data_IF_514895212968
#
_entry.id   IF_514895212968
#
_cell.length_a   1.000
_cell.length_b   1.000
_cell.length_c   1.000
_cell.angle_alpha   90.00
_cell.angle_beta   90.00
_cell.angle_gamma   90.00
#
_symmetry.space_group_name_H-M   'P 1'
#
loop_
_entity.id
_entity.type
_entity.pdbx_description
1 polymer ?
#
# COMPACT_ATOMS: atom_id res chain seq x y z
N UNK A 1 -2.45 -1.91 -25.75
CA UNK A 1 -2.55 -0.70 -25.52
C UNK A 1 -1.16 -0.64 -24.01
N UNK A 2 -0.68 -0.08 -23.57
CA UNK A 2 -0.02 -0.10 -22.50
C UNK A 2 -0.88 0.77 -21.42
N UNK A 3 -1.29 0.18 -20.08
CA UNK A 3 -2.72 1.13 -19.09
C UNK A 3 -1.90 2.04 -18.54
N UNK A 4 -2.43 3.17 -18.44
CA UNK A 4 -2.04 4.30 -17.27
C UNK A 4 -1.83 4.13 -16.21
N UNK A 5 -0.46 4.34 -15.82
CA UNK A 5 -0.04 3.69 -14.48
C UNK A 5 0.28 4.82 -13.79
N UNK A 6 -1.52 4.96 -12.65
CA UNK A 6 -1.34 5.81 -11.55
C UNK A 6 -0.69 5.33 -9.87
N UNK A 7 -0.19 6.40 -9.63
CA UNK A 7 0.17 6.57 -7.94
C UNK A 7 -0.86 7.07 -7.12
N UNK A 8 -1.68 6.53 -6.37
CA UNK A 8 -2.32 7.21 -5.51
C UNK A 8 -1.48 6.61 -4.19
N UNK A 9 -0.90 8.18 -3.21
CA UNK A 9 -0.23 7.63 -2.24
C UNK A 9 -0.61 8.62 -1.11
N UNK A 10 -1.22 8.52 -0.11
CA UNK A 10 -1.93 8.62 1.47
C UNK A 10 -0.61 9.17 2.26
N UNK A 11 -0.27 9.91 2.99
CA UNK A 11 0.41 11.15 3.56
C UNK A 11 -0.03 11.48 4.78
N UNK A 12 0.38 11.09 6.26
CA UNK A 12 0.18 11.79 7.42
C UNK A 12 1.17 12.65 7.88
N UNK A 13 1.17 14.30 7.67
CA UNK A 13 1.75 15.45 7.88
C UNK A 13 1.53 15.35 9.31
N UNK A 14 2.87 15.55 9.93
CA UNK A 14 3.05 16.36 11.42
C UNK A 14 4.17 16.63 11.87
N UNK A 15 4.34 17.70 12.18
CA UNK A 15 5.64 18.95 12.58
C UNK A 15 6.92 18.54 12.82
N UNK A 16 6.74 16.98 13.32
CA UNK A 16 8.21 16.05 13.06
C UNK A 16 8.30 15.44 11.82
N UNK A 17 7.82 15.78 10.51
CA UNK A 17 7.31 14.95 9.88
C UNK A 17 9.37 14.17 9.17
N UNK A 18 9.77 15.68 8.85
CA UNK A 18 11.24 15.67 8.78
C UNK A 18 12.30 15.19 9.23
N UNK A 19 11.68 14.75 10.41
CA UNK A 19 12.65 14.25 11.45
C UNK A 19 12.82 12.63 11.64
N UNK A 20 11.24 11.89 11.53
CA UNK A 20 11.08 10.88 11.11
C UNK A 20 11.90 9.77 10.10
N UNK A 21 12.56 9.13 10.34
CA UNK A 21 13.56 8.18 8.87
C UNK A 21 12.52 7.76 8.74
N UNK A 22 11.53 6.81 8.92
CA UNK A 22 10.02 5.81 7.94
C UNK A 22 9.88 6.78 6.81
N UNK A 23 9.50 8.09 7.41
CA UNK A 23 9.04 9.46 6.09
C UNK A 23 9.79 9.37 5.37
N UNK A 24 11.68 10.00 5.63
CA UNK A 24 12.44 9.82 4.62
C UNK A 24 12.67 9.07 3.78
N UNK A 25 12.74 7.35 4.82
CA UNK A 25 13.13 6.25 3.74
C UNK A 25 11.60 6.47 2.39
N UNK A 26 10.42 6.72 3.04
CA UNK A 26 9.61 6.73 2.32
C UNK A 26 9.38 7.85 0.90
N UNK A 27 10.40 8.57 0.94
CA UNK A 27 10.70 9.80 0.18
C UNK A 27 11.46 8.97 -0.59
N UNK A 28 12.02 8.04 -0.30
CA UNK A 28 13.89 7.99 -1.17
C UNK A 28 13.52 6.47 -2.09
N UNK A 29 12.41 6.05 -1.03
CA UNK A 29 11.47 4.79 -1.68
C UNK A 29 10.75 5.37 -3.39
N UNK A 30 10.05 6.35 -3.25
CA UNK A 30 9.16 7.22 -4.38
C UNK A 30 10.13 7.85 -5.13
N UNK A 31 10.92 8.33 -4.66
CA UNK A 31 12.11 8.66 -5.47
C UNK A 31 12.95 7.84 -7.03
N UNK A 32 12.81 6.25 -5.85
CA UNK A 32 13.62 5.47 -6.67
C UNK A 32 12.82 4.75 -7.91
N UNK A 33 11.57 4.88 -7.26
CA UNK A 33 10.59 4.13 -7.94
C UNK A 33 9.37 5.29 -9.02
N UNK A 34 9.64 6.89 -8.81
CA UNK A 34 8.95 7.86 -9.55
C UNK A 34 8.59 7.89 -11.33
N UNK A 35 9.99 7.22 -11.65
CA UNK A 35 10.01 7.09 -13.12
C UNK A 35 8.79 5.45 -13.60
N UNK A 36 8.14 4.79 -12.93
CA UNK A 36 7.26 3.90 -12.90
C UNK A 36 5.72 4.52 -13.60
N UNK A 37 5.48 5.55 -12.53
CA UNK A 37 4.20 6.17 -13.06
C UNK A 37 3.73 7.39 -14.17
N UNK A 38 3.23 6.90 -14.94
CA UNK A 38 2.19 7.98 -15.85
C UNK A 38 2.24 9.13 -14.85
N UNK A 39 1.51 8.93 -14.14
CA UNK A 39 1.07 10.24 -12.97
C UNK A 39 0.85 9.64 -11.43
N UNK A 40 0.60 10.73 -10.60
CA UNK A 40 0.75 10.75 -9.13
C UNK A 40 -0.30 11.75 -8.29
N UNK A 41 -1.34 10.95 -7.29
CA UNK A 41 -2.22 11.48 -6.69
C UNK A 41 -1.97 11.65 -5.06
N UNK A 42 -1.38 12.62 -4.71
CA UNK A 42 -1.28 12.72 -3.42
C UNK A 42 -1.91 12.76 -2.36
N UNK A 43 -2.12 12.54 -1.79
CA UNK A 43 -3.09 13.41 -0.58
C UNK A 43 -2.56 13.43 1.28
N UNK A 44 -2.70 14.56 1.27
CA UNK A 44 -1.89 15.05 2.25
C UNK A 44 -2.79 15.00 3.68
N UNK A 45 -2.55 14.32 4.49
CA UNK A 45 -3.34 14.24 5.71
C UNK A 45 -2.35 14.89 6.43
N UNK A 46 -2.78 15.96 7.69
CA UNK A 46 -2.50 17.35 8.15
C UNK A 46 -3.35 17.33 9.58
N UNK A 47 -3.53 17.84 10.79
CA UNK A 47 -4.07 17.95 11.99
C UNK A 47 -4.29 19.24 11.70
N UNK A 48 -3.91 20.30 10.93
CA UNK A 48 -4.12 21.57 10.91
C UNK A 48 -3.44 22.07 9.46
N UNK A 49 -4.56 21.55 8.84
CA UNK A 49 -4.53 22.45 7.39
C UNK A 49 -4.07 23.93 6.62
N UNK A 50 -4.20 24.74 8.26
CA UNK A 50 -3.65 26.22 8.28
C UNK A 50 -2.07 26.18 7.91
N UNK A 51 -1.51 24.96 8.57
CA UNK A 51 -0.43 24.93 8.75
C UNK A 51 0.32 24.79 6.85
N UNK A 52 -0.11 26.19 6.48
CA UNK A 52 0.68 26.11 5.07
C UNK A 52 2.40 26.00 4.83
N UNK A 53 3.10 26.15 5.43
CA UNK A 53 4.45 26.22 5.85
C UNK A 53 5.07 24.66 5.69
N UNK A 54 4.73 24.11 6.94
CA UNK A 54 4.94 22.14 6.59
C UNK A 54 3.83 21.69 5.55
N UNK A 55 2.80 22.14 4.69
CA UNK A 55 2.58 21.94 3.50
C UNK A 55 3.63 21.77 2.20
N UNK A 56 3.55 22.84 2.26
CA UNK A 56 4.61 23.81 1.07
C UNK A 56 5.83 22.96 1.32
N UNK A 57 6.69 23.08 2.13
CA UNK A 57 8.03 21.82 2.36
C UNK A 57 7.61 20.64 1.93
N UNK A 58 6.62 19.91 2.29
CA UNK A 58 6.56 18.37 2.09
C UNK A 58 6.16 18.72 0.80
N UNK A 59 5.29 19.32 0.30
CA UNK A 59 4.84 19.49 -1.44
C UNK A 59 6.09 19.87 -2.54
N UNK A 60 6.85 20.40 -1.94
CA UNK A 60 8.32 20.75 -3.00
C UNK A 60 9.28 19.60 -2.54
N UNK A 61 9.66 18.59 -1.40
CA UNK A 61 10.14 17.56 -1.52
C UNK A 61 9.54 16.51 -2.34
N UNK A 62 7.97 16.50 -2.73
CA UNK A 62 7.29 15.13 -3.86
C UNK A 62 7.51 15.83 -5.09
N UNK A 63 7.48 17.22 -5.45
CA UNK A 63 7.43 17.62 -6.53
C UNK A 63 9.39 17.34 -7.16
N UNK A 64 10.13 17.27 -6.05
CA UNK A 64 11.69 16.53 -6.31
C UNK A 64 11.74 15.62 -6.69
N UNK A 65 10.80 14.81 -6.50
CA UNK A 65 11.44 12.74 -6.28
C UNK A 65 11.43 12.90 -7.77
N UNK A 66 11.29 13.32 -8.35
CA UNK A 66 11.74 13.03 -10.24
C UNK A 66 10.52 12.15 -11.15
N UNK A 67 9.32 12.53 -10.49
CA UNK A 67 8.11 12.14 -11.34
C UNK A 67 8.41 13.04 -12.68
N UNK A 68 8.05 12.08 -13.69
CA UNK A 68 7.97 12.90 -15.40
C UNK A 68 6.55 13.27 -15.68
N UNK A 69 5.87 13.20 -15.10
CA UNK A 69 4.35 13.46 -15.84
C UNK A 69 3.57 14.05 -14.26
N UNK A 70 2.45 14.54 -14.30
CA UNK A 70 1.15 15.49 -13.83
C UNK A 70 1.58 14.83 -12.11
N UNK A 71 2.04 15.78 -11.28
CA UNK A 71 1.82 15.27 -9.60
C UNK A 71 0.41 16.07 -9.39
N UNK A 72 -0.42 15.49 -8.35
CA UNK A 72 -1.38 16.32 -7.73
C UNK A 72 -1.63 16.38 -6.46
N UNK A 73 -2.15 17.08 -5.40
CA UNK A 73 -2.00 17.38 -3.75
C UNK A 73 -3.31 17.54 -3.39
N UNK A 74 -3.68 16.57 -2.80
CA UNK A 74 -4.96 16.69 -2.23
C UNK A 74 -4.96 17.01 -0.75
N UNK A 75 -4.96 18.47 -0.55
CA UNK A 75 -4.98 18.64 1.45
C UNK A 75 -6.05 18.02 2.01
N UNK A 76 -6.34 17.33 2.94
CA UNK A 76 -7.18 17.51 3.75
C UNK A 76 -6.86 17.56 5.81
N UNK A 77 -8.04 17.85 5.92
CA UNK A 77 -7.47 17.53 7.51
C UNK A 77 -7.56 15.61 7.82
N UNK A 78 -6.63 15.51 8.53
CA UNK A 78 -6.64 14.15 9.02
C UNK A 78 -8.38 13.86 10.01
N UNK A 79 -8.51 12.67 9.77
CA UNK A 79 -10.20 12.18 10.17
C UNK A 79 -9.68 10.54 10.51
N UNK A 80 -10.61 10.49 11.31
CA UNK A 80 -10.21 8.93 12.33
C UNK A 80 -10.63 7.45 11.08
N UNK A 81 -10.49 7.71 9.90
CA UNK A 81 -10.75 6.48 8.90
C UNK A 81 -9.39 6.80 7.93
N UNK A 82 -8.78 7.60 8.19
CA UNK A 82 -7.25 7.84 7.44
C UNK A 82 -7.36 7.40 5.80
N UNK A 83 -6.46 6.73 5.54
CA UNK A 83 -6.18 6.55 4.08
C UNK A 83 -7.52 5.30 3.89
N UNK A 84 -8.27 4.68 4.61
CA UNK A 84 -9.72 4.12 4.35
C UNK A 84 -10.38 5.03 3.87
N UNK A 85 -10.43 6.40 3.92
CA UNK A 85 -11.76 7.19 3.33
C UNK A 85 -10.92 7.85 1.26
N UNK A 86 -9.43 7.17 1.47
CA UNK A 86 -8.93 7.60 0.21
C UNK A 86 -9.34 6.44 -0.73
N UNK A 87 -9.00 5.15 -0.46
CA UNK A 87 -9.71 3.94 -0.49
C UNK A 87 -10.71 4.36 -1.23
N UNK A 88 -11.92 4.22 -0.50
CA UNK A 88 -13.06 4.41 -0.51
C UNK A 88 -13.44 5.58 -1.87
N UNK A 89 -13.09 6.64 -1.92
CA UNK A 89 -13.51 7.69 -2.79
C UNK A 89 -12.79 7.78 -4.02
N UNK A 90 -11.64 7.03 -4.31
CA UNK A 90 -11.14 7.04 -5.67
C UNK A 90 -10.60 5.78 -6.31
N UNK A 91 -11.06 4.78 -4.99
CA UNK A 91 -10.99 3.51 -5.26
C UNK A 91 -12.30 2.66 -5.77
N UNK A 92 -12.78 2.82 -5.05
CA UNK A 92 -14.23 2.10 -4.66
C UNK A 92 -15.68 3.15 -5.11
N UNK A 93 -14.99 4.14 -5.32
CA UNK A 93 -16.62 4.86 -5.47
C UNK A 93 -16.66 5.39 -6.95
N UNK A 94 -15.54 5.15 -7.42
CA UNK A 94 -14.70 4.90 -8.89
C UNK A 94 -14.40 3.86 -10.27
N UNK A 95 -14.51 2.76 -9.45
CA UNK A 95 -14.25 1.81 -10.38
C UNK A 95 -15.14 1.05 -11.58
N UNK A 96 -16.08 2.50 -11.99
CA UNK A 96 -16.92 2.40 -13.13
C UNK A 96 -16.39 3.09 -14.32
N UNK A 97 -15.47 4.44 -13.41
CA UNK A 97 -15.40 5.43 -14.47
C UNK A 97 -13.75 5.63 -15.09
N UNK A 98 -12.91 4.81 -14.04
CA UNK A 98 -11.43 4.41 -14.49
C UNK A 98 -11.20 3.43 -15.14
N UNK A 99 -10.32 3.20 -16.41
CA UNK A 99 -9.90 2.87 -17.28
C UNK A 99 -8.51 2.59 -17.26
N UNK A 100 -7.60 2.20 -15.72
CA UNK A 100 -6.35 2.89 -15.21
C UNK A 100 -6.28 1.43 -14.35
N UNK A 101 -4.59 1.32 -14.51
CA UNK A 101 -4.13 0.62 -13.37
C UNK A 101 -3.26 1.53 -12.44
N UNK A 102 -3.58 1.52 -10.84
CA UNK A 102 -3.59 1.74 -10.02
C UNK A 102 -2.43 1.07 -9.04
N UNK A 103 -1.22 2.12 -8.46
CA UNK A 103 -0.32 1.61 -7.16
C UNK A 103 -1.11 2.23 -6.01
N UNK A 104 -1.52 1.59 -5.19
CA UNK A 104 -1.97 2.01 -3.84
C UNK A 104 -0.82 1.74 -3.28
N UNK A 105 -0.90 3.18 -1.75
CA UNK A 105 0.71 2.86 -0.95
C UNK A 105 -0.11 4.17 -0.14
N UNK A 106 0.67 4.23 0.91
CA UNK A 106 0.70 5.09 2.27
C UNK A 106 1.77 5.42 3.10
N UNK A 107 2.56 6.35 3.77
CA UNK A 107 3.38 6.90 4.50
C UNK A 107 3.31 6.19 5.53
N UNK A 108 4.14 5.20 6.14
CA UNK A 108 4.12 3.99 7.64
C UNK A 108 4.56 4.39 8.42
N UNK A 109 3.95 4.26 10.02
CA UNK A 109 5.10 4.22 10.82
C UNK A 109 4.55 5.55 12.11
N UNK A 110 3.45 6.04 11.86
CA UNK A 110 3.70 7.28 12.79
C UNK A 110 2.84 7.00 13.89
N UNK A 111 1.55 5.93 13.60
CA UNK A 111 0.90 5.72 15.41
C UNK A 111 0.84 4.54 16.11
N UNK A 112 2.27 4.00 15.40
CA UNK A 112 2.86 2.99 16.07
C UNK A 112 4.03 3.19 16.91
N UNK A 113 4.88 4.11 16.64
CA UNK A 113 6.35 4.61 16.74
C UNK A 113 6.26 4.52 19.09
N UNK A 114 5.48 4.69 19.28
CA UNK A 114 5.64 4.38 20.97
C UNK A 114 5.39 2.85 21.37
N UNK A 115 4.99 1.92 20.29
CA UNK A 115 4.82 0.72 20.74
C UNK A 115 6.02 -0.03 19.44
N UNK A 116 6.54 0.37 18.48
CA UNK A 116 7.38 -0.55 17.69
C UNK A 116 8.83 0.05 17.66
N UNK A 117 9.89 -0.46 17.59
CA UNK A 117 10.99 0.19 17.07
C UNK A 117 10.87 1.03 16.11
N UNK A 118 12.08 1.93 15.90
CA UNK A 118 11.52 3.03 14.41
C UNK A 118 12.35 1.50 13.21
N UNK A 119 13.49 1.02 13.79
CA UNK A 119 14.24 -0.04 12.63
C UNK A 119 13.36 -0.66 12.36
N UNK A 120 12.54 -1.57 13.22
CA UNK A 120 11.67 -2.74 12.99
C UNK A 120 10.95 -2.21 11.73
N UNK A 121 10.19 -0.95 11.56
CA UNK A 121 9.13 -0.62 10.74
C UNK A 121 9.43 -0.35 9.87
N UNK A 122 10.92 0.37 9.27
CA UNK A 122 11.81 0.70 8.36
C UNK A 122 12.52 -0.66 7.57
N UNK A 123 12.66 -1.93 8.07
CA UNK A 123 12.88 -2.90 7.46
C UNK A 123 11.23 -3.36 7.14
N UNK A 124 10.17 -3.30 7.43
CA UNK A 124 9.17 -3.74 6.98
C UNK A 124 8.49 -2.92 5.76
N UNK A 125 8.83 -1.52 6.05
CA UNK A 125 8.36 -0.69 5.04
C UNK A 125 9.12 -0.62 3.72
N UNK A 126 10.39 -1.08 4.08
CA UNK A 126 11.38 -1.22 2.57
C UNK A 126 10.85 -2.81 2.47
N UNK A 127 10.78 -3.43 2.68
CA UNK A 127 9.78 -4.83 1.84
C UNK A 127 8.68 -4.78 1.50
N UNK A 128 7.52 -3.97 1.48
CA UNK A 128 6.61 -3.46 1.16
C UNK A 128 6.90 -2.32 -0.01
N UNK A 129 7.79 -1.91 -0.09
CA UNK A 129 8.65 -1.24 -1.48
C UNK A 129 8.93 -2.16 -2.29
N UNK A 130 9.91 -2.90 -2.08
CA UNK A 130 10.59 -3.82 -2.75
C UNK A 130 9.53 -4.36 -3.39
N UNK A 131 9.09 -5.12 -2.76
CA UNK A 131 8.19 -6.44 -2.90
C UNK A 131 6.74 -5.67 -4.19
N UNK A 132 6.71 -4.78 -4.03
CA UNK A 132 5.62 -4.01 -4.83
C UNK A 132 5.83 -3.27 -5.93
N UNK A 133 6.97 -3.08 -6.02
CA UNK A 133 7.67 -1.60 -6.78
C UNK A 133 9.13 -2.55 -7.79
N UNK A 134 9.68 -3.03 -6.97
CA UNK A 134 10.50 -3.66 -7.89
C UNK A 134 10.24 -4.75 -9.06
N UNK A 135 9.21 -5.50 -8.36
CA UNK A 135 8.31 -6.12 -9.10
C UNK A 135 6.99 -5.69 -9.76
N UNK A 136 7.46 -4.23 -10.40
CA UNK A 136 6.25 -4.17 -11.35
C UNK A 136 5.89 -4.34 -12.61
N UNK A 137 6.62 -5.10 -13.10
CA UNK A 137 6.92 -5.56 -14.28
C UNK A 137 6.07 -6.92 -14.54
N UNK A 138 6.37 -7.51 -13.51
CA UNK A 138 5.80 -8.78 -12.86
C UNK A 138 4.03 -8.22 -12.65
N UNK A 139 3.65 -7.95 -11.51
CA UNK A 139 2.58 -7.12 -11.08
C UNK A 139 1.97 -6.78 -12.90
N UNK A 140 2.33 -6.10 -13.75
CA UNK A 140 1.83 -5.46 -15.02
C UNK A 140 1.67 -6.98 -15.57
N UNK A 141 2.73 -7.51 -15.84
CA UNK A 141 2.23 -8.53 -16.64
C UNK A 141 1.08 -9.21 -15.58
N UNK A 142 0.71 -9.55 -14.74
CA UNK A 142 0.12 -10.87 -14.22
C UNK A 142 -1.59 -10.00 -14.00
N UNK A 143 -1.28 -8.54 -13.89
CA UNK A 143 -2.66 -8.15 -13.32
C UNK A 143 -3.35 -7.62 -15.06
N UNK A 144 -2.31 -7.36 -16.16
CA UNK A 144 -3.15 -7.09 -17.21
C UNK A 144 -3.21 -7.45 -18.49
N UNK A 145 -2.44 -8.57 -18.73
CA UNK A 145 -2.17 -9.85 -19.20
C UNK A 145 -2.65 -11.06 -19.12
N UNK A 146 -3.19 -11.69 -17.25
CA UNK A 146 -3.61 -12.73 -17.76
C UNK A 146 -5.23 -12.05 -17.06
N UNK A 147 -6.16 -12.71 -17.52
CA UNK A 147 -7.34 -12.96 -17.08
C UNK A 147 -7.70 -13.07 -15.94
N UNK A 148 -7.06 -14.07 -14.97
CA UNK A 148 -7.19 -14.37 -13.85
C UNK A 148 -7.19 -13.03 -12.81
N UNK A 149 -5.62 -12.72 -12.49
CA UNK A 149 -5.83 -11.42 -11.43
C UNK A 149 -5.85 -10.22 -12.13
N UNK A 150 -6.24 -9.72 -11.24
CA UNK A 150 -7.13 -8.00 -10.71
C UNK A 150 -6.09 -7.29 -9.69
N UNK A 151 -5.81 -8.11 -8.80
CA UNK A 151 -4.89 -7.42 -7.65
C UNK A 151 -2.89 -7.97 -7.71
N UNK A 152 -2.25 -7.02 -7.26
CA UNK A 152 -0.68 -7.69 -7.03
C UNK A 152 -0.67 -6.97 -5.63
N UNK A 153 0.32 -7.46 -5.04
CA UNK A 153 0.58 -6.97 -3.31
C UNK A 153 1.70 -7.49 -2.71
N UNK A 154 1.90 -6.82 -1.74
CA UNK A 154 3.21 -7.35 -0.65
C UNK A 154 2.62 -7.94 0.45
N UNK A 155 3.26 -8.66 1.02
CA UNK A 155 2.92 -9.42 2.63
C UNK A 155 1.44 -9.91 2.52
N UNK A 156 0.82 -10.80 1.68
CA UNK A 156 -0.55 -11.48 1.71
C UNK A 156 -1.08 -11.86 3.31
N UNK A 157 -1.68 -11.27 4.12
CA UNK A 157 -1.45 -11.97 5.82
C UNK A 157 -2.90 -12.66 5.55
N UNK A 158 -3.01 -13.49 6.45
CA UNK A 158 -4.59 -14.05 6.91
C UNK A 158 -4.87 -13.82 7.93
N UNK A 159 -5.92 -12.96 7.92
CA UNK A 159 -6.48 -12.26 8.88
C UNK A 159 -7.15 -13.69 9.80
N UNK A 160 -6.82 -13.78 11.31
CA UNK A 160 -7.86 -14.76 11.60
C UNK A 160 -9.12 -14.01 12.42
N UNK A 161 -9.78 -15.33 12.86
CA UNK A 161 -11.21 -15.03 13.31
C UNK A 161 -11.32 -14.34 14.98
N UNK A 162 -10.92 -13.61 15.18
CA UNK A 162 -10.57 -12.91 16.19
C UNK A 162 -10.38 -11.33 16.33
N UNK A 163 -10.53 -10.82 15.23
CA UNK A 163 -10.47 -9.29 15.44
C UNK A 163 -11.79 -8.59 14.62
N UNK A 164 -12.40 -7.26 14.65
CA UNK A 164 -13.33 -6.86 14.08
C UNK A 164 -13.41 -7.26 12.46
N UNK A 165 -12.70 -8.24 11.93
CA UNK A 165 -13.35 -9.38 10.53
C UNK A 165 -14.03 -9.83 10.98
N UNK A 166 -15.00 -10.31 12.20
CA UNK A 166 -15.81 -11.43 12.35
C UNK A 166 -17.39 -10.76 11.93
N UNK A 167 -17.84 -9.34 11.99
CA UNK A 167 -18.54 -8.45 11.93
C UNK A 167 -18.83 -8.59 10.56
N UNK A 168 -17.59 -8.26 9.83
CA UNK A 168 -17.23 -7.67 8.61
C UNK A 168 -17.31 -8.61 7.48
N UNK A 169 -16.90 -10.31 8.00
CA UNK A 169 -17.05 -11.10 7.35
C UNK A 169 -18.26 -12.08 7.60
N UNK A 170 -19.16 -11.84 8.86
CA UNK A 170 -20.44 -12.75 8.86
C UNK A 170 -21.65 -11.80 8.13
N UNK A 171 -21.03 -10.19 7.74
CA UNK A 171 -21.97 -9.24 6.66
C UNK A 171 -21.65 -9.62 5.41
N UNK A 172 -20.48 -10.11 4.74
CA UNK A 172 -20.01 -10.66 3.85
C UNK A 172 -20.16 -12.39 3.20
N UNK A 173 -20.47 -13.30 4.18
CA UNK A 173 -20.53 -14.62 4.07
C UNK A 173 -21.70 -14.67 2.91
N UNK A 174 -23.07 -13.73 3.14
CA UNK A 174 -23.84 -13.77 1.89
C UNK A 174 -23.19 -13.44 0.43
N UNK A 175 -21.84 -12.85 0.53
CA UNK A 175 -21.41 -12.51 -0.90
C UNK A 175 -20.12 -13.37 -1.38
N UNK A 176 -19.45 -13.95 -0.05
CA UNK A 176 -18.37 -14.83 -0.66
C UNK A 176 -18.29 -15.90 -1.03
N UNK A 177 -19.66 -17.08 0.27
CA UNK A 177 -19.30 -18.28 -0.13
C UNK A 177 -18.91 -19.41 -0.08
N UNK A 178 -17.69 -18.60 -0.03
CA UNK A 178 -16.23 -19.56 -0.55
C UNK A 178 -15.01 -18.87 0.59
N UNK A 179 -15.06 -18.40 1.38
CA UNK A 179 -13.95 -17.85 2.23
C UNK A 179 -13.97 -17.77 3.55
N UNK A 180 -13.41 -18.79 3.86
CA UNK A 180 -13.65 -19.02 5.45
C UNK A 180 -12.63 -18.07 6.09
N UNK A 181 -11.92 -17.54 5.74
CA UNK A 181 -10.55 -16.44 6.26
C UNK A 181 -10.60 -15.27 5.77
N UNK A 182 -10.58 -13.89 6.09
CA UNK A 182 -10.21 -12.69 5.60
C UNK A 182 -8.47 -12.81 4.96
N UNK A 183 -8.78 -11.49 4.19
CA UNK A 183 -6.56 -11.51 4.02
C UNK A 183 -6.71 -10.59 3.77
N UNK A 184 -5.26 -9.88 3.67
CA UNK A 184 -5.44 -8.35 3.31
C UNK A 184 -3.75 -8.69 2.62
N UNK A 185 -3.49 -7.55 1.85
CA UNK A 185 -2.09 -7.00 2.02
C UNK A 185 -1.49 -6.27 3.06
N UNK A 186 -0.22 -6.71 3.86
CA UNK A 186 -0.03 -5.99 5.29
C UNK A 186 0.39 -5.05 5.01
N UNK A 187 -0.19 -3.71 5.47
CA UNK A 187 0.27 -2.40 5.08
C UNK A 187 -0.33 -1.34 4.08
N UNK A 188 -1.43 -2.27 3.24
CA UNK A 188 -2.12 -1.69 2.35
C UNK A 188 -0.61 -1.01 1.02
N UNK A 189 -0.20 -1.96 0.33
CA UNK A 189 0.59 -1.53 -0.99
C UNK A 189 0.33 -2.81 -1.95
N UNK A 190 -1.15 -2.25 -3.09
CA UNK A 190 -0.84 -3.34 -4.01
C UNK A 190 -1.23 -1.90 -5.31
N UNK A 191 -1.07 -3.02 -6.40
CA UNK A 191 -1.25 -2.93 -7.84
C UNK A 191 -2.71 -2.84 -7.88
N UNK A 192 -3.49 -2.95 -8.19
CA UNK A 192 -4.77 -2.74 -9.21
C UNK A 192 -5.62 -2.47 -10.56
N UNK A 193 -5.81 -3.46 -11.51
CA UNK A 193 -6.00 -2.72 -12.88
C UNK A 193 -7.39 -2.84 -12.58
N UNK A 194 -8.18 -1.85 -12.24
CA UNK A 194 -9.33 -1.24 -12.06
C UNK A 194 -10.53 -1.69 -12.56
N UNK A 195 -11.09 -1.43 -13.94
CA UNK A 195 -11.60 -2.56 -14.65
C UNK A 195 -11.64 -4.25 -14.39
N UNK A 196 -10.96 -4.89 -14.64
CA UNK A 196 -10.83 -6.06 -13.70
C UNK A 196 -11.55 -6.46 -12.47
N UNK A 197 -11.23 -5.21 -11.85
CA UNK A 197 -11.59 -5.28 -10.20
C UNK A 197 -13.12 -4.69 -9.97
N UNK A 198 -13.80 -3.86 -11.04
CA UNK A 198 -14.82 -3.89 -11.46
C UNK A 198 -15.85 -5.00 -11.54
N UNK A 199 -15.26 -5.39 -12.39
CA UNK A 199 -15.90 -6.60 -12.54
C UNK A 199 -16.36 -7.74 -11.64
N UNK A 200 -15.29 -8.00 -10.72
CA UNK A 200 -14.99 -8.72 -9.69
C UNK A 200 -16.28 -7.84 -8.30
N UNK A 201 -16.19 -6.73 -8.13
CA UNK A 201 -16.99 -5.99 -7.42
C UNK A 201 -18.64 -6.14 -7.71
N UNK A 202 -18.76 -6.52 -8.81
CA UNK A 202 -20.31 -5.90 -9.18
C UNK A 202 -21.04 -6.35 -7.75
N UNK A 203 -21.03 -7.12 -7.20
CA UNK A 203 -21.91 -7.64 -5.93
C UNK A 203 -21.50 -6.89 -4.81
N UNK A 204 -19.73 -6.52 -4.56
CA UNK A 204 -19.98 -5.15 -3.86
C UNK A 204 -20.50 -4.16 -3.73
N UNK A 205 -20.65 -3.59 -5.11
CA UNK A 205 -21.51 -2.45 -5.63
C UNK A 205 -22.95 -2.21 -5.32
N UNK A 206 -23.51 -3.52 -5.52
CA UNK A 206 -25.06 -3.83 -5.46
C UNK A 206 -25.38 -3.59 -3.72
N UNK A 207 -24.50 -4.21 -2.86
CA UNK A 207 -24.42 -4.82 -1.06
C UNK A 207 -23.23 -3.65 -0.54
N UNK A 208 -22.73 -2.88 -0.67
CA UNK A 208 -22.06 -2.18 0.00
C UNK A 208 -21.55 -2.42 1.37
N UNK A 209 -20.38 -2.66 2.17
CA UNK A 209 -20.22 -2.94 3.28
C UNK A 209 -21.05 -1.85 4.37
N UNK A 210 -21.84 -2.68 5.25
CA UNK A 210 -22.35 -1.49 6.10
C UNK A 210 -21.20 -0.94 7.26
N UNK A 211 -20.24 -1.17 7.39
CA UNK A 211 -19.26 -0.77 7.95
C UNK A 211 -17.95 -0.86 7.36
N UNK A 212 -17.93 1.14 7.79
CA UNK A 212 -16.35 1.98 6.87
C UNK A 212 -15.87 1.89 8.57
N UNK A 213 -14.73 1.98 8.43
CA UNK A 213 -13.93 1.87 9.53
C UNK A 213 -12.35 2.20 8.80
N UNK A 214 -11.74 2.84 9.70
CA UNK A 214 -9.84 3.26 9.72
C UNK A 214 -8.77 1.43 8.65
N UNK A 215 -9.72 0.32 9.34
CA UNK A 215 -8.60 -0.89 8.41
C UNK A 215 -9.74 -1.03 7.22
N UNK A 216 -10.58 -0.60 6.48
CA UNK A 216 -11.30 -0.63 5.12
C UNK A 216 -9.85 -0.95 4.39
N UNK A 217 -9.34 -0.10 4.24
CA UNK A 217 -8.23 -0.43 3.12
C UNK A 217 -7.93 -1.41 3.12
N UNK A 218 -6.96 -1.69 4.29
CA UNK A 218 -6.73 -3.17 4.44
C UNK A 218 -7.36 -4.24 3.94
N UNK A 219 -8.60 -4.75 4.12
CA UNK A 219 -9.45 -5.34 4.25
C UNK A 219 -10.24 -5.42 2.97
N UNK A 220 -10.83 -4.39 2.33
CA UNK A 220 -11.49 -4.83 1.52
C UNK A 220 -11.64 -5.37 -0.32
N UNK A 221 -9.99 -5.01 -0.28
CA UNK A 221 -9.09 -6.59 -1.22
C UNK A 221 -9.83 -8.26 -1.00
N UNK A 222 -9.46 -8.46 0.28
CA UNK A 222 -9.81 -9.70 1.11
C UNK A 222 -11.14 -10.23 0.76
N UNK A 223 -12.17 -8.78 1.49
CA UNK A 223 -13.18 -9.27 1.21
C UNK A 223 -13.84 -9.28 0.17
N UNK A 224 -13.68 -9.10 -0.86
CA UNK A 224 -14.34 -8.84 -2.35
C UNK A 224 -13.23 -10.27 -3.37
N UNK A 225 -12.27 -10.16 -2.78
CA UNK A 225 -11.40 -11.26 -4.25
C UNK A 225 -11.08 -12.02 -3.34
N UNK A 226 -10.71 -13.64 -3.93
CA UNK A 226 -9.85 -14.56 -3.38
C UNK A 226 -8.70 -14.72 -3.59
N UNK A 227 -7.75 -14.93 -2.64
CA UNK A 227 -6.11 -14.72 -3.26
C UNK A 227 -5.56 -16.10 -3.78
N UNK A 228 -5.07 -15.95 -4.08
CA UNK A 228 -4.27 -16.59 -6.04
C UNK A 228 -5.56 -17.18 -6.87
N UNK A 229 -6.65 -16.52 -6.76
CA UNK A 229 -7.52 -16.85 -7.61
C UNK A 229 -7.86 -15.45 -8.88
N UNK A 230 -7.61 -14.28 -7.66
CA UNK A 230 -8.51 -13.12 -7.96
C UNK A 230 -6.90 -12.08 -8.27
N UNK A 231 -6.02 -12.31 -7.11
CA UNK A 231 -5.12 -11.52 -6.52
C UNK A 231 -3.95 -12.36 -5.74
N UNK A 232 -2.50 -11.83 -6.30
CA UNK A 232 -1.65 -12.58 -5.92
C UNK A 232 -0.13 -11.42 -5.47
N UNK A 233 0.91 -12.25 -5.64
CA UNK A 233 2.26 -11.17 -4.99
C UNK A 233 3.44 -11.68 -5.51
N UNK A 234 4.75 -11.39 -5.37
CA UNK A 234 5.85 -11.75 -5.92
C UNK A 234 5.92 -13.52 -5.39
N UNK A 235 6.40 -14.16 -5.48
CA UNK A 235 6.92 -15.79 -5.46
C UNK A 235 6.13 -15.62 -3.75
N UNK A 236 4.67 -15.59 -3.54
CA UNK A 236 3.53 -15.56 -1.98
C UNK A 236 2.86 -16.61 -2.28
N UNK A 237 3.37 -17.86 -1.58
CA UNK A 237 2.84 -19.07 -1.86
C UNK A 237 2.02 -19.23 -0.83
N UNK A 238 2.40 -18.71 0.29
CA UNK A 238 1.66 -18.87 2.08
C UNK A 238 1.03 -17.44 2.14
N UNK A 239 -0.33 -17.70 2.73
CA UNK A 239 -0.33 -16.03 3.43
C UNK A 239 0.10 -16.34 4.89
N UNK A 240 0.77 -15.50 5.57
CA UNK A 240 1.36 -15.18 6.72
C UNK A 240 0.22 -15.06 7.65
N UNK A 241 0.28 -16.02 8.72
CA UNK A 241 -1.03 -15.94 10.05
C UNK A 241 -0.45 -14.84 11.46
N UNK A 242 -1.35 -14.25 11.59
CA UNK A 242 -1.36 -13.19 12.44
C UNK A 242 -0.49 -13.09 13.83
N UNK A 243 0.97 -12.61 12.87
CA UNK A 243 2.49 -12.19 13.34
C UNK A 243 2.54 -10.85 13.07
N UNK A 244 2.66 -10.53 14.53
CA UNK A 244 3.33 -8.72 14.16
C UNK A 244 4.23 -8.05 13.24
N UNK A 245 4.28 -7.87 11.97
CA UNK A 245 5.11 -7.69 10.72
C UNK A 245 6.47 -6.74 11.85
N UNK A 246 6.04 -5.85 12.54
CA UNK A 246 6.79 -4.88 13.19
C UNK A 246 7.18 -5.50 14.43
N UNK A 247 7.40 -6.54 14.61
CA UNK A 247 8.48 -7.47 15.95
C UNK A 247 9.95 -7.32 14.83
N UNK A 248 10.59 -7.09 15.64
CA UNK A 248 12.19 -7.41 15.45
C UNK A 248 12.36 -8.62 14.55
N UNK A 249 12.98 -8.48 13.67
CA UNK A 249 13.43 -9.95 12.94
C UNK A 249 12.17 -10.39 11.82
N UNK A 250 10.72 -9.96 12.59
CA UNK A 250 10.09 -10.61 11.27
C UNK A 250 9.77 -10.06 10.08
N UNK A 251 9.94 -8.88 9.73
CA UNK A 251 10.13 -8.42 8.54
C UNK A 251 11.12 -8.78 7.78
N UNK A 252 12.24 -9.05 8.01
CA UNK A 252 13.11 -9.64 7.93
C UNK A 252 13.32 -11.54 7.26
N UNK A 253 12.84 -11.94 8.19
CA UNK A 253 12.16 -13.02 8.37
C UNK A 253 11.51 -13.63 7.10
N UNK A 254 10.01 -12.69 7.12
CA UNK A 254 9.48 -12.85 5.76
C UNK A 254 10.26 -12.41 4.37
N UNK A 255 10.78 -11.42 4.30
CA UNK A 255 11.42 -11.56 3.12
C UNK A 255 12.26 -12.19 3.06
N UNK A 256 13.29 -13.24 3.91
CA UNK A 256 14.01 -14.01 3.29
C UNK A 256 13.18 -15.05 2.87
N UNK A 257 11.95 -15.34 3.03
CA UNK A 257 10.88 -16.57 3.16
C UNK A 257 10.68 -16.31 1.50
N UNK A 258 10.17 -14.86 1.31
CA UNK A 258 9.49 -14.80 -0.21
C UNK A 258 10.46 -14.79 -1.27
N UNK A 259 11.57 -13.83 -0.62
CA UNK A 259 12.83 -13.74 -2.13
C UNK A 259 13.35 -15.16 -2.19
N UNK A 260 13.85 -15.99 -3.15
CA UNK A 260 14.70 -17.11 -3.26
C UNK A 260 16.18 -16.45 -2.92
N UNK A 261 17.10 -17.48 -2.74
CA UNK A 261 18.02 -16.70 -2.25
C UNK A 261 19.36 -16.06 -3.00
N UNK A 262 18.75 -16.35 -4.68
CA UNK A 262 19.73 -15.48 -5.80
C UNK A 262 18.61 -13.49 -5.47
N UNK A 263 17.86 -13.64 -5.21
CA UNK A 263 17.12 -12.18 -4.90
C UNK A 263 17.07 -11.48 -3.69
N UNK A 264 17.46 -12.27 -2.67
CA UNK A 264 17.69 -11.96 -1.33
C UNK A 264 19.01 -10.59 -1.54
N UNK A 265 20.27 -11.18 -2.30
CA UNK A 265 21.53 -9.64 -2.37
C UNK A 265 21.02 -8.19 -3.21
N UNK A 266 19.98 -8.78 -3.85
CA UNK A 266 19.25 -7.23 -4.47
C UNK A 266 18.41 -6.57 -3.45
N UNK A 267 17.70 -7.18 -3.30
CA UNK A 267 17.13 -6.62 -1.93
C UNK A 267 18.17 -6.32 -0.58
N UNK A 268 18.56 -6.92 -0.16
CA UNK A 268 20.07 -6.08 0.74
C UNK A 268 20.78 -4.74 0.04
N UNK A 269 20.90 -4.76 -1.38
CA UNK A 269 21.91 -3.83 -1.74
C UNK A 269 20.78 -2.79 -1.83
N UNK A 270 19.11 -2.81 -1.97
CA UNK A 270 18.35 -1.83 -2.48
C UNK A 270 18.11 -1.31 -0.79
N UNK A 271 18.00 -2.19 -0.01
CA UNK A 271 18.48 -1.56 1.13
C UNK A 271 19.52 -0.26 1.92
N UNK A 272 20.16 -1.37 1.39
CA UNK A 272 21.69 0.06 1.80
C UNK A 272 21.43 0.88 1.18
N UNK A 273 21.08 1.01 -0.69
CA UNK A 273 20.82 2.62 -1.02
C UNK A 273 19.69 3.35 -0.71
N UNK A 274 18.97 2.60 -0.17
CA UNK A 274 17.88 3.63 0.53
C UNK A 274 18.30 4.03 1.82
N UNK A 275 19.14 3.77 2.37
CA UNK A 275 18.99 3.95 4.12
C UNK A 275 20.86 5.22 3.85
N UNK A 276 21.77 5.02 2.83
CA UNK A 276 22.57 5.26 2.28
C UNK A 276 22.32 7.06 1.94
N UNK A 277 21.02 7.05 0.93
CA UNK A 277 20.35 7.96 0.36
C UNK A 277 20.15 9.42 1.43
N UNK A 278 19.36 8.19 2.67
CA UNK A 278 18.28 9.22 3.73
C UNK A 278 19.73 9.66 4.33
N UNK A 279 20.76 8.74 4.73
CA UNK A 279 22.09 9.59 5.35
C UNK A 279 22.89 10.59 4.91
N UNK A 280 22.97 10.37 3.47
CA UNK A 280 23.48 11.73 2.52
C UNK A 280 22.70 12.93 2.47
N UNK A 281 21.63 12.89 2.26
CA UNK A 281 20.40 14.15 1.74
C UNK A 281 19.75 14.84 3.07
N UNK A 282 19.78 14.02 4.26
CA UNK A 282 19.30 14.09 5.02
C UNK A 282 19.76 14.04 6.56
N UNK A 283 20.79 13.71 6.42
CA UNK A 283 22.05 13.38 7.51
C UNK A 283 21.43 12.33 8.82
N UNK A 284 20.26 11.23 8.69
CA UNK A 284 19.83 10.30 9.18
C UNK A 284 20.21 9.06 9.42
#
# INVERSE_FOLDING_TARGET
MDKLKRLIFYLYITEDFFERKTNLVTMECLRRYSKIFDCADFYLSIDDVHNYELINRVENIIINLGFDKDISFKIHQNDEYRESAIVKSEIVDKLDTRDEVIFFGHGKGFTNLETYEENSMIHWLLGCYYLSLEFADEAMHLITGMNTFSAYGSFPLLLEKRSMADDYLAQNELYLGRIKYGWCYSGTFFWLNVPKLYDHMQIFKQNPPKIFDRYYSEKFLGNVMSYNSNATGHNLRYLFSGNNMYNDGVAEECIKFVLNEDEQPAYYQFREEILNAVKERYGK
#
